data_IF_627255957298
#
_entry.id   IF_627255957298
#
_cell.length_a   1.000
_cell.length_b   1.000
_cell.length_c   1.000
_cell.angle_alpha   90.00
_cell.angle_beta   90.00
_cell.angle_gamma   90.00
#
_symmetry.space_group_name_H-M   'P 1'
#
loop_
_entity.id
_entity.type
_entity.pdbx_description
1 polymer ?
#
# COMPACT_ATOMS: atom_id res chain seq x y z
N UNK A 1 17.85 9.06 -31.81
CA UNK A 1 16.33 9.17 -32.65
C UNK A 1 16.23 9.47 -34.13
N UNK A 2 16.74 8.63 -35.03
CA UNK A 2 16.49 8.48 -36.54
C UNK A 2 15.91 6.91 -36.92
N UNK A 3 15.46 6.36 -35.85
CA UNK A 3 14.56 4.98 -36.07
C UNK A 3 12.96 5.49 -35.59
N UNK A 4 12.77 6.77 -35.86
CA UNK A 4 11.13 7.33 -35.90
C UNK A 4 10.86 8.04 -36.68
N UNK A 5 9.75 8.22 -37.16
CA UNK A 5 8.65 9.04 -38.09
C UNK A 5 7.71 9.29 -37.47
N UNK A 6 7.80 10.78 -37.75
CA UNK A 6 6.61 11.75 -37.72
C UNK A 6 5.34 11.20 -38.09
N UNK A 7 4.24 11.19 -37.17
CA UNK A 7 2.96 11.24 -37.75
C UNK A 7 2.32 12.16 -38.26
N UNK A 8 1.48 11.96 -39.28
CA UNK A 8 0.80 13.10 -39.85
C UNK A 8 -0.52 13.66 -39.22
N UNK A 9 -0.53 15.32 -39.33
CA UNK A 9 -1.56 15.55 -38.32
C UNK A 9 -2.73 16.22 -39.50
N UNK A 10 -3.72 16.52 -38.72
CA UNK A 10 -4.77 17.21 -39.56
C UNK A 10 -5.55 18.34 -38.07
N UNK A 11 -6.02 19.49 -39.12
CA UNK A 11 -6.84 20.61 -38.33
C UNK A 11 -7.69 20.07 -37.69
N UNK A 12 -8.43 20.13 -36.35
CA UNK A 12 -9.48 19.52 -35.72
C UNK A 12 -10.32 19.22 -36.38
N UNK A 13 -11.02 20.38 -37.23
CA UNK A 13 -12.26 20.43 -38.13
C UNK A 13 -13.75 20.08 -37.31
N UNK A 14 -14.26 19.12 -38.08
CA UNK A 14 -16.08 18.89 -37.45
C UNK A 14 -16.00 17.92 -36.07
N UNK A 15 -14.42 17.47 -35.42
CA UNK A 15 -14.60 16.63 -34.45
C UNK A 15 -15.05 17.14 -33.31
N UNK A 16 -15.99 17.47 -32.81
CA UNK A 16 -16.30 17.68 -31.67
C UNK A 16 -16.84 17.22 -30.40
N UNK A 17 -17.27 15.76 -30.89
CA UNK A 17 -17.57 14.84 -30.56
C UNK A 17 -16.70 14.44 -29.05
N UNK A 18 -16.73 14.31 -27.78
CA UNK A 18 -15.66 13.10 -27.11
C UNK A 18 -16.12 11.82 -26.77
N UNK A 19 -15.38 11.23 -27.37
CA UNK A 19 -15.74 9.56 -27.61
C UNK A 19 -15.83 9.11 -26.13
N UNK A 20 -16.41 8.10 -25.73
CA UNK A 20 -16.85 7.57 -24.13
C UNK A 20 -16.23 5.96 -24.50
N UNK A 21 -16.03 5.17 -23.61
CA UNK A 21 -16.06 4.16 -23.13
C UNK A 21 -17.24 3.50 -22.99
N UNK A 22 -17.31 2.34 -24.22
CA UNK A 22 -18.91 1.76 -24.06
C UNK A 22 -18.91 0.62 -22.36
N UNK A 23 -17.89 0.13 -22.15
CA UNK A 23 -18.26 -0.61 -21.08
C UNK A 23 -16.51 0.03 -19.98
N UNK A 24 -17.64 0.96 -18.82
CA UNK A 24 -16.66 0.95 -18.04
C UNK A 24 -16.64 -0.80 -16.87
N UNK A 25 -15.00 -1.43 -17.04
CA UNK A 25 -15.06 -2.49 -16.03
C UNK A 25 -15.50 -2.14 -14.52
N UNK A 26 -16.35 -2.70 -14.23
CA UNK A 26 -16.88 -2.65 -13.05
C UNK A 26 -16.44 -4.01 -12.41
N UNK A 27 -15.75 -3.50 -11.18
CA UNK A 27 -15.13 -4.34 -10.50
C UNK A 27 -16.28 -5.22 -9.50
N UNK A 28 -16.88 -6.23 -9.17
CA UNK A 28 -18.11 -6.25 -8.08
C UNK A 28 -16.76 -7.64 -7.27
N UNK A 29 -17.49 -8.11 -5.82
CA UNK A 29 -17.17 -8.64 -5.36
C UNK A 29 -16.37 -10.35 -5.62
N UNK A 30 -17.30 -10.85 -6.69
CA UNK A 30 -16.60 -11.76 -7.47
C UNK A 30 -15.75 -12.09 -8.40
N UNK A 31 -15.43 -10.54 -8.79
CA UNK A 31 -13.99 -10.04 -9.75
C UNK A 31 -12.76 -10.92 -9.21
N UNK A 32 -11.92 -11.90 -9.76
CA UNK A 32 -10.74 -12.02 -9.56
C UNK A 32 -10.03 -11.55 -8.69
N UNK A 33 -9.29 -12.05 -7.39
CA UNK A 33 -8.25 -10.92 -6.61
C UNK A 33 -7.15 -10.58 -7.79
N UNK A 34 -6.61 -11.38 -8.60
CA UNK A 34 -4.89 -11.21 -9.32
C UNK A 34 -5.24 -9.82 -9.67
N UNK A 35 -6.78 -9.29 -10.28
CA UNK A 35 -6.98 -7.81 -11.24
C UNK A 35 -6.78 -6.80 -9.57
N UNK A 36 -7.18 -7.07 -8.63
CA UNK A 36 -6.44 -5.73 -7.83
C UNK A 36 -5.37 -6.26 -7.01
N UNK A 37 -4.24 -6.99 -7.11
CA UNK A 37 -2.97 -6.80 -6.85
C UNK A 37 -2.39 -6.21 -7.41
N UNK A 38 -1.68 -5.23 -6.77
CA UNK A 38 -0.06 -4.25 -7.37
C UNK A 38 0.95 -5.23 -7.51
N UNK A 39 0.72 -5.97 -8.82
CA UNK A 39 2.14 -6.74 -9.52
C UNK A 39 3.08 -5.99 -9.74
N UNK A 40 4.33 -6.65 -9.14
CA UNK A 40 5.62 -5.80 -8.97
C UNK A 40 6.56 -6.42 -10.24
N UNK A 41 6.08 -7.40 -11.12
CA UNK A 41 6.54 -7.98 -12.47
C UNK A 41 6.09 -6.52 -13.59
N UNK A 42 4.73 -6.38 -13.15
CA UNK A 42 4.47 -5.07 -13.94
C UNK A 42 4.60 -3.92 -13.57
N UNK A 43 4.36 -3.72 -12.45
CA UNK A 43 4.74 -2.04 -12.10
C UNK A 43 6.15 -2.34 -11.21
N UNK A 44 6.85 -1.36 -11.17
CA UNK A 44 8.39 -1.21 -10.05
C UNK A 44 7.55 -1.07 -9.04
N UNK A 45 7.75 -1.14 -7.80
CA UNK A 45 7.17 -0.77 -6.34
C UNK A 45 8.20 0.36 -6.21
N UNK A 46 7.37 0.92 -4.59
CA UNK A 46 8.81 1.94 -4.71
C UNK A 46 9.06 1.26 -3.34
N UNK A 47 10.58 1.38 -3.27
CA UNK A 47 11.52 0.71 -2.44
C UNK A 47 12.06 1.95 -1.68
N UNK A 48 11.96 2.41 -0.12
CA UNK A 48 12.93 2.99 0.37
C UNK A 48 13.97 2.59 1.19
N UNK A 49 15.15 2.71 1.34
CA UNK A 49 16.25 2.56 2.57
C UNK A 49 15.52 3.14 3.78
N UNK A 50 15.59 2.00 5.05
CA UNK A 50 15.16 1.81 5.94
C UNK A 50 15.71 3.33 7.52
N UNK A 51 16.91 3.76 7.39
CA UNK A 51 17.19 4.63 7.54
C UNK A 51 16.94 5.90 7.29
N UNK A 52 15.76 6.10 5.86
CA UNK A 52 15.17 7.35 5.80
C UNK A 52 14.70 8.31 6.31
N UNK A 53 14.64 8.97 6.91
CA UNK A 53 14.05 10.06 7.91
C UNK A 53 11.86 9.83 7.59
N UNK A 54 11.48 9.50 8.53
CA UNK A 54 9.94 9.74 8.47
C UNK A 54 8.96 10.96 7.68
N UNK A 55 9.81 12.23 7.51
CA UNK A 55 9.47 13.38 6.55
C UNK A 55 9.12 13.31 5.36
N UNK A 56 10.57 13.04 5.23
CA UNK A 56 11.31 12.44 3.63
C UNK A 56 10.45 11.61 3.00
N UNK A 57 10.29 10.15 3.67
CA UNK A 57 9.31 9.30 2.99
C UNK A 57 7.92 9.73 3.12
N UNK A 58 7.42 10.41 4.38
CA UNK A 58 5.79 10.86 3.95
C UNK A 58 5.56 11.70 2.69
N UNK A 59 7.01 12.96 2.44
CA UNK A 59 6.69 13.47 0.91
C UNK A 59 7.11 12.66 0.54
N UNK A 60 8.06 12.07 -0.38
CA UNK A 60 8.01 11.19 -1.35
C UNK A 60 6.71 10.41 -1.55
N UNK A 61 6.21 9.88 -0.45
CA UNK A 61 4.72 8.88 -0.54
C UNK A 61 3.82 9.88 -1.34
N UNK A 62 3.19 10.92 -0.95
CA UNK A 62 2.43 11.87 -1.32
C UNK A 62 3.32 12.46 -2.91
N UNK A 63 4.09 12.68 -3.34
CA UNK A 63 4.39 13.00 -4.28
C UNK A 63 4.23 11.95 -5.65
N UNK A 64 4.08 10.39 -5.20
CA UNK A 64 4.06 9.28 -5.74
C UNK A 64 2.91 9.14 -6.19
N UNK A 65 2.03 9.48 -4.98
CA UNK A 65 0.49 8.77 -4.87
C UNK A 65 0.14 7.91 -4.31
N UNK A 66 1.50 7.06 -3.92
CA UNK A 66 1.61 5.79 -2.95
C UNK A 66 1.10 5.81 -1.41
N UNK A 67 0.63 4.46 -0.75
CA UNK A 67 0.10 4.26 0.52
C UNK A 67 0.58 3.39 0.99
N UNK A 68 1.78 2.57 0.34
CA UNK A 68 2.93 1.99 1.32
C UNK A 68 3.84 1.74 0.16
N UNK A 69 5.07 1.25 1.10
CA UNK A 69 6.44 1.10 0.55
C UNK A 69 7.33 0.16 0.67
N UNK A 70 7.77 -0.67 0.49
CA UNK A 70 8.74 -1.53 0.49
C UNK A 70 9.78 -0.98 1.14
N UNK A 71 10.49 -1.21 2.36
CA UNK A 71 11.65 -1.13 3.01
C UNK A 71 12.81 -1.91 2.81
N UNK A 72 13.50 -1.32 2.65
CA UNK A 72 15.13 -2.39 2.04
C UNK A 72 15.90 -1.88 2.80
N UNK A 73 17.31 -2.75 3.23
CA UNK A 73 18.65 -2.28 3.89
C UNK A 73 19.19 -2.26 2.68
N UNK A 74 20.59 -1.38 2.87
CA UNK A 74 21.63 -1.12 1.58
C UNK A 74 22.04 -2.10 1.06
N UNK A 75 21.84 -3.19 1.05
CA UNK A 75 21.75 -4.27 0.56
C UNK A 75 20.71 -5.12 -0.08
N UNK A 76 19.67 -4.24 -0.56
CA UNK A 76 18.43 -4.23 -0.92
C UNK A 76 17.59 -5.54 -0.30
N UNK A 77 17.72 -6.14 1.15
CA UNK A 77 16.90 -7.69 1.41
C UNK A 77 16.16 -6.36 2.22
N UNK A 78 14.98 -7.19 2.02
CA UNK A 78 13.42 -6.39 2.50
C UNK A 78 13.53 -7.00 3.94
N UNK A 79 13.20 -5.39 4.37
CA UNK A 79 12.78 -5.21 6.04
C UNK A 79 11.42 -4.84 6.82
N UNK A 80 10.58 -4.82 5.93
CA UNK A 80 9.25 -4.16 5.89
C UNK A 80 8.57 -3.54 5.41
N UNK A 81 6.94 -3.30 5.64
CA UNK A 81 5.75 -3.12 4.96
C UNK A 81 6.09 -1.56 5.83
N UNK A 82 5.81 -0.31 5.12
CA UNK A 82 5.38 1.22 5.89
C UNK A 82 4.83 1.68 4.81
N UNK A 83 3.44 2.01 5.93
CA UNK A 83 1.98 2.25 5.26
C UNK A 83 2.20 3.84 5.57
N UNK A 84 0.90 4.76 4.81
CA UNK A 84 1.30 6.30 5.48
C UNK A 84 0.55 6.33 6.31
N UNK A 85 -0.16 5.78 7.24
CA UNK A 85 -0.79 5.50 8.35
C UNK A 85 -0.18 5.02 9.76
N UNK A 86 1.29 4.55 9.15
CA UNK A 86 2.41 4.41 10.09
C UNK A 86 2.86 6.17 10.54
N UNK A 87 3.22 6.42 9.36
CA UNK A 87 3.97 7.62 9.41
C UNK A 87 2.85 9.02 10.24
N UNK A 88 1.55 8.78 10.08
CA UNK A 88 0.42 9.16 10.71
C UNK A 88 0.22 8.69 12.27
N UNK A 89 0.78 8.20 12.54
CA UNK A 89 0.45 7.27 13.57
C UNK A 89 1.05 8.11 14.94
N UNK A 90 -0.07 8.18 16.59
CA UNK A 90 0.55 8.50 17.10
C UNK A 90 1.83 7.79 17.74
N UNK A 91 2.13 6.48 17.81
CA UNK A 91 3.29 5.71 17.78
C UNK A 91 4.40 6.37 17.36
N UNK A 92 4.24 6.80 16.35
CA UNK A 92 5.78 7.37 15.65
C UNK A 92 5.96 8.80 16.86
N UNK A 93 4.91 9.22 17.10
CA UNK A 93 5.28 10.82 17.58
C UNK A 93 6.03 10.24 19.54
N UNK A 94 5.37 8.98 19.89
CA UNK A 94 5.98 8.43 21.14
C UNK A 94 7.26 7.84 20.90
N UNK A 95 7.64 7.46 20.00
CA UNK A 95 9.18 6.62 19.36
C UNK A 95 10.20 8.11 19.70
N UNK A 96 9.76 9.03 19.32
CA UNK A 96 10.54 10.39 19.13
C UNK A 96 10.51 11.02 20.86
N UNK A 97 9.43 11.05 21.37
CA UNK A 97 9.80 10.88 23.23
C UNK A 97 10.06 10.11 23.75
N UNK A 98 9.96 8.78 23.52
CA UNK A 98 10.97 8.04 24.43
C UNK A 98 12.32 7.69 24.08
N UNK A 99 12.67 8.06 22.78
CA UNK A 99 13.84 7.86 22.41
C UNK A 99 14.89 8.80 22.88
N UNK A 100 14.19 10.08 23.17
CA UNK A 100 14.56 11.74 22.94
C UNK A 100 15.28 12.20 21.69
N UNK A 101 14.60 11.47 21.03
CA UNK A 101 15.06 12.35 19.36
C UNK A 101 13.98 13.12 19.05
N UNK A 102 14.07 14.24 18.32
CA UNK A 102 13.05 15.30 17.52
C UNK A 102 12.88 14.15 16.82
N UNK A 103 11.59 14.55 16.08
CA UNK A 103 10.52 14.26 15.31
C UNK A 103 11.18 13.51 13.68
N UNK A 104 12.80 14.53 13.55
CA UNK A 104 12.96 14.56 12.14
C UNK A 104 14.24 13.59 12.47
N UNK A 105 14.76 12.95 13.47
CA UNK A 105 15.48 12.00 13.62
C UNK A 105 14.96 10.62 13.92
N UNK A 106 13.67 11.24 13.79
CA UNK A 106 12.46 9.26 13.70
C UNK A 106 13.53 8.87 12.06
N UNK A 107 13.51 7.53 11.74
CA UNK A 107 13.53 7.26 10.57
C UNK A 107 12.14 6.08 10.07
N UNK A 108 12.63 5.13 9.23
CA UNK A 108 11.27 4.65 8.86
C UNK A 108 11.56 3.51 9.42
N UNK A 109 12.44 2.94 9.88
CA UNK A 109 12.86 1.39 10.66
C UNK A 109 12.33 1.27 12.09
N UNK A 110 11.93 2.92 13.13
CA UNK A 110 11.46 2.89 13.80
C UNK A 110 9.95 2.66 13.45
N UNK A 111 9.08 2.51 12.55
CA UNK A 111 7.46 3.02 12.61
C UNK A 111 7.06 1.69 11.69
N UNK A 112 7.78 1.62 10.34
CA UNK A 112 7.52 0.02 10.18
C UNK A 112 7.12 -0.59 10.85
N UNK A 113 6.19 -1.73 9.72
CA UNK A 113 5.60 -2.91 10.61
C UNK A 113 7.14 -3.90 9.52
N UNK A 114 7.82 -4.23 10.24
CA UNK A 114 9.17 -5.85 10.69
C UNK A 114 8.67 -6.59 9.82
N UNK A 115 9.48 -7.28 8.72
CA UNK A 115 9.20 -8.46 8.23
C UNK A 115 8.85 -9.62 8.97
N UNK A 116 9.35 -9.71 10.63
CA UNK A 116 9.11 -10.72 11.19
C UNK A 116 7.72 -11.11 11.34
N UNK A 117 6.93 -9.61 11.59
CA UNK A 117 5.35 -9.36 11.90
C UNK A 117 4.34 -9.36 10.82
N UNK A 118 5.04 -9.49 9.58
CA UNK A 118 4.18 -9.31 8.55
C UNK A 118 3.44 -10.62 7.89
N UNK A 119 2.24 -10.44 7.24
CA UNK A 119 1.48 -11.79 6.67
C UNK A 119 1.62 -11.58 5.67
N UNK A 120 1.22 -12.51 4.57
CA UNK A 120 1.57 -12.45 3.04
C UNK A 120 0.43 -13.52 2.81
N UNK A 121 0.18 -13.91 1.99
CA UNK A 121 -0.68 -14.60 0.52
C UNK A 121 -0.02 -15.03 -0.32
N UNK A 122 0.17 -16.21 -0.50
CA UNK A 122 0.81 -17.00 -1.37
C UNK A 122 -0.14 -17.20 -2.71
N UNK A 123 0.90 -16.70 -3.63
CA UNK A 123 0.49 -16.38 -5.01
C UNK A 123 -0.78 -17.27 -5.58
N UNK A 124 -0.35 -18.57 -5.34
CA UNK A 124 -1.32 -19.67 -4.85
C UNK A 124 -2.80 -19.30 -5.19
N UNK A 125 -3.06 -19.11 -3.96
CA UNK A 125 -4.12 -18.52 -3.17
C UNK A 125 -4.92 -17.34 -4.01
N UNK A 126 -4.10 -16.08 -4.18
CA UNK A 126 -4.39 -15.46 -4.94
C UNK A 126 -5.52 -15.70 -6.60
N UNK A 127 -4.39 -16.56 -7.58
CA UNK A 127 -5.28 -17.29 -8.40
C UNK A 127 -6.23 -17.87 -8.18
N UNK A 128 -7.10 -18.24 -7.30
CA UNK A 128 -7.87 -18.37 -6.99
C UNK A 128 -9.29 -17.88 -6.38
N UNK A 129 -8.59 -17.00 -5.77
CA UNK A 129 -9.86 -16.10 -4.53
C UNK A 129 -10.34 -14.63 -5.53
N UNK A 130 -11.40 -14.83 -4.64
CA UNK A 130 -12.48 -12.92 -5.45
C UNK A 130 -11.92 -12.20 -4.57
N UNK A 131 -12.62 -10.77 -5.04
CA UNK A 131 -12.19 -9.82 -4.37
C UNK A 131 -13.01 -10.09 -3.09
N UNK A 132 -14.11 -10.84 -2.99
CA UNK A 132 -15.07 -10.75 -1.24
C UNK A 132 -14.21 -11.45 -0.74
N UNK A 133 -13.44 -12.22 -1.20
CA UNK A 133 -12.52 -12.93 -0.40
C UNK A 133 -11.32 -12.36 0.18
N UNK A 134 -10.30 -11.65 -0.57
CA UNK A 134 -9.85 -10.64 -0.04
C UNK A 134 -9.76 -9.83 0.99
N UNK A 135 -11.27 -8.99 0.95
CA UNK A 135 -11.64 -8.60 1.65
C UNK A 135 -11.97 -8.96 2.90
N UNK A 136 -12.31 -10.11 3.10
CA UNK A 136 -12.78 -11.16 4.13
C UNK A 136 -11.09 -11.32 5.04
N UNK A 137 -9.90 -11.45 4.17
CA UNK A 137 -8.83 -11.78 4.80
C UNK A 137 -8.20 -10.90 5.80
N UNK A 138 -8.28 -9.52 5.17
CA UNK A 138 -7.93 -8.02 5.20
C UNK A 138 -8.64 -7.38 6.56
N UNK A 139 -9.77 -7.95 6.70
CA UNK A 139 -10.62 -7.74 7.50
C UNK A 139 -10.37 -8.35 9.08
N UNK A 140 -10.12 -9.94 8.71
CA UNK A 140 -9.86 -10.96 9.35
C UNK A 140 -8.30 -10.85 10.11
N UNK A 141 -7.49 -10.39 9.36
CA UNK A 141 -5.93 -10.00 9.70
C UNK A 141 -5.84 -8.95 10.19
N UNK A 142 -7.15 -7.82 10.25
CA UNK A 142 -7.03 -6.58 10.94
C UNK A 142 -5.96 -5.35 9.84
N UNK A 143 -5.37 -6.16 8.83
CA UNK A 143 -4.42 -4.75 8.13
C UNK A 143 -5.20 -4.31 6.76
N UNK A 144 -4.79 -3.14 6.60
CA UNK A 144 -5.32 -2.67 4.88
C UNK A 144 -4.79 -2.80 4.12
N UNK A 145 -3.17 -3.80 3.97
CA UNK A 145 -2.57 -3.73 3.43
C UNK A 145 -1.61 -5.49 3.86
N UNK A 146 -1.94 -6.65 2.41
CA UNK A 146 -1.09 -7.16 2.46
C UNK A 146 -0.15 -7.94 1.33
N UNK A 147 0.99 -8.49 1.57
CA UNK A 147 1.94 -9.02 0.69
C UNK A 147 1.24 -9.95 0.20
N UNK A 148 1.74 -10.54 -1.17
CA UNK A 148 1.44 -11.72 -2.13
C UNK A 148 2.92 -11.91 -2.36
N UNK A 149 3.11 -13.44 -2.05
CA UNK A 149 4.41 -13.84 -2.14
C UNK A 149 4.12 -15.41 -2.91
N UNK A 150 5.44 -15.31 -4.15
CA UNK A 150 5.50 -16.57 -4.69
C UNK A 150 6.70 -17.33 -3.73
N UNK A 151 5.75 -18.45 -3.60
CA UNK A 151 6.73 -19.58 -2.28
C UNK A 151 7.51 -20.12 -3.17
N UNK A 152 7.73 -20.41 -4.75
CA UNK A 152 8.61 -21.65 -5.56
C UNK A 152 9.48 -20.47 -5.59
N UNK A 153 9.97 -19.24 -5.86
CA UNK A 153 11.16 -18.60 -5.93
C UNK A 153 11.71 -17.52 -4.65
N UNK A 154 10.43 -17.81 -3.35
CA UNK A 154 11.04 -16.66 -2.70
C UNK A 154 10.83 -15.14 -2.85
N UNK A 155 9.90 -14.58 -3.57
CA UNK A 155 9.55 -13.36 -3.89
C UNK A 155 8.47 -13.06 -3.58
N UNK A 156 8.61 -11.71 -2.78
CA UNK A 156 7.20 -10.50 -2.84
C UNK A 156 7.33 -10.42 -4.13
N UNK A 157 6.01 -10.68 -4.72
CA UNK A 157 5.09 -10.50 -5.70
C UNK A 157 4.18 -9.52 -6.65
N UNK A 158 3.91 -9.24 -5.04
CA UNK A 158 2.89 -8.13 -5.41
C UNK A 158 2.53 -7.44 -3.92
N UNK A 159 1.78 -6.69 -4.00
CA UNK A 159 0.76 -6.03 -2.80
C UNK A 159 -0.69 -5.71 -2.51
N UNK A 160 -1.56 -6.14 -1.70
CA UNK A 160 -2.79 -5.95 -2.32
C UNK A 160 -3.30 -4.79 -0.65
N UNK A 161 -4.11 -3.72 -1.26
CA UNK A 161 -4.83 -2.70 -0.62
C UNK A 161 -5.86 -2.63 -0.67
N UNK A 162 -6.63 -2.50 0.54
CA UNK A 162 -8.06 -2.31 0.88
C UNK A 162 -8.53 -1.52 0.23
N UNK A 163 -7.74 -0.07 0.08
CA UNK A 163 -8.07 1.17 -0.15
C UNK A 163 -8.14 1.20 -2.19
N UNK A 164 -7.21 0.43 -2.35
CA UNK A 164 -7.43 0.18 -3.86
C UNK A 164 -8.49 -0.75 -4.42
N UNK A 165 -8.82 -1.58 -3.67
CA UNK A 165 -10.13 -2.21 -3.81
C UNK A 165 -11.25 -1.38 -3.38
N UNK A 166 -11.53 -0.45 -2.51
CA UNK A 166 -12.45 0.42 -2.18
C UNK A 166 -12.69 1.07 -3.47
N UNK A 167 -11.56 1.61 -4.03
CA UNK A 167 -12.04 2.57 -4.72
C UNK A 167 -12.34 1.85 -6.02
N UNK A 168 -11.89 0.74 -6.75
CA UNK A 168 -12.05 -0.08 -8.00
C UNK A 168 -13.76 -0.60 -7.95
N UNK A 169 -13.80 -1.16 -6.88
CA UNK A 169 -15.54 -1.55 -6.51
C UNK A 169 -16.50 0.12 -6.06
N UNK A 170 -15.86 1.08 -6.18
CA UNK A 170 -16.32 2.59 -5.78
C UNK A 170 -17.85 2.41 -4.47
N UNK A 171 -16.89 1.44 -3.68
CA UNK A 171 -17.98 1.18 -2.27
C UNK A 171 -16.78 1.70 -0.95
N UNK A 172 -17.40 2.35 0.03
CA UNK A 172 -16.40 2.40 1.21
C UNK A 172 -16.21 1.25 1.79
N UNK A 173 -15.11 0.54 2.34
CA UNK A 173 -14.33 -0.51 2.75
C UNK A 173 -13.51 0.11 4.14
N UNK A 174 -14.26 -0.77 5.05
CA UNK A 174 -13.13 -0.33 6.47
C UNK A 174 -12.88 -1.51 6.94
N UNK A 175 -11.18 -1.65 7.23
CA UNK A 175 -10.37 -2.51 8.04
C UNK A 175 -10.35 -1.92 9.15
N UNK A 176 -11.15 -2.61 10.01
CA UNK A 176 -11.01 -2.23 11.55
C UNK A 176 -9.41 -2.72 11.91
N UNK A 177 -8.67 -1.93 12.66
CA UNK A 177 -7.47 -2.38 13.04
C UNK A 177 -8.07 -3.11 14.27
N UNK A 178 -7.91 -4.57 14.30
CA UNK A 178 -8.33 -4.85 15.88
C UNK A 178 -6.77 -4.98 16.58
N UNK A 179 -7.37 -4.32 17.96
CA UNK A 179 -6.11 -4.36 19.24
C UNK A 179 -5.41 -5.90 19.45
N UNK A 180 -4.40 -6.03 19.21
CA UNK A 180 -4.09 -6.92 19.01
C UNK A 180 -3.91 -7.55 20.64
N UNK A 181 -3.75 -6.58 21.70
CA UNK A 181 -3.47 -6.72 22.85
C UNK A 181 -4.03 -5.17 23.78
N UNK A 182 -4.18 -5.92 24.98
CA UNK A 182 -5.17 -4.98 26.01
C UNK A 182 -4.19 -3.12 25.86
N UNK A 183 -2.83 -3.17 25.91
CA UNK A 183 -2.13 -2.16 25.90
C UNK A 183 -2.91 -1.15 24.62
N UNK A 184 -2.90 -1.59 23.74
CA UNK A 184 -3.38 -1.20 22.80
C UNK A 184 -4.64 -0.43 22.25
N UNK A 185 -5.71 -1.17 23.08
CA UNK A 185 -6.98 -0.43 23.39
C UNK A 185 -6.47 0.28 24.39
N UNK A 186 -6.08 0.40 25.26
CA UNK A 186 -5.83 1.37 26.39
C UNK A 186 -5.19 2.69 25.47
N UNK A 187 -4.03 2.56 24.92
CA UNK A 187 -3.68 3.71 23.93
C UNK A 187 -4.61 4.45 23.22
N UNK A 188 -5.76 3.49 22.51
CA UNK A 188 -6.70 4.22 21.61
C UNK A 188 -7.67 5.19 22.58
N UNK A 189 -7.82 4.30 23.95
CA UNK A 189 -9.32 5.34 24.72
C UNK A 189 -8.42 6.62 25.19
N UNK A 190 -7.47 6.36 25.64
CA UNK A 190 -6.69 7.74 26.34
C UNK A 190 -6.53 8.82 25.54
N UNK A 191 -5.59 8.61 23.85
CA UNK A 191 -5.63 9.43 22.84
C UNK A 191 -6.79 10.23 22.79
N UNK A 192 -7.92 9.76 22.92
CA UNK A 192 -9.14 10.72 22.68
C UNK A 192 -9.07 11.69 23.86
N UNK A 193 -8.23 11.94 24.69
CA UNK A 193 -8.81 12.75 26.03
C UNK A 193 -7.56 13.29 26.22
N UNK A 194 -6.92 14.55 24.92
CA UNK A 194 -5.88 15.46 25.61
C UNK A 194 -6.97 16.71 25.12
N UNK A 195 -7.59 17.43 25.79
CA UNK A 195 -7.76 19.07 25.68
C UNK A 195 -7.73 19.59 26.88
#
# INVERSE_FOLDING_TARGET
MNNYNELKTILLGASDHIARPEELLEYTLDTPAIEVMTDFEKVQPLMMEQDVSIDEARQMMRKVHVRSVLVIDKDENFRGLLTIADLESRSAMSIATSAGLKRHDISIKEVMTHREKLHAIPLSEITHASIGDLLRTLQHAGTPHMLVVNQLNHEIRGVISSSDIARRLKVPVEISKRASNFREVVDVLFAGRDT
#
